data_IF_350415333306
#
_entry.id   IF_350415333306
#
_cell.length_a   1.000
_cell.length_b   1.000
_cell.length_c   1.000
_cell.angle_alpha   90.00
_cell.angle_beta   90.00
_cell.angle_gamma   90.00
#
_symmetry.space_group_name_H-M   'P 1'
#
loop_
_entity.id
_entity.type
_entity.pdbx_description
1 polymer ?
#
# COMPACT_ATOMS: atom_id res chain seq x y z
N UNK A 1 14.13 -39.69 23.46
CA UNK A 1 13.20 -39.61 22.30
C UNK A 1 12.19 -40.76 21.96
N UNK A 2 10.96 -40.23 22.56
CA UNK A 2 9.48 -40.96 21.85
C UNK A 2 10.14 -41.30 20.64
N UNK A 3 10.16 -42.53 20.26
CA UNK A 3 9.47 -42.68 18.18
C UNK A 3 8.89 -41.84 17.64
N UNK A 4 9.08 -41.28 16.68
CA UNK A 4 8.02 -40.73 15.56
C UNK A 4 7.06 -41.91 15.43
N UNK A 5 6.09 -42.10 15.39
CA UNK A 5 5.40 -43.32 14.70
C UNK A 5 4.30 -42.56 13.26
N UNK A 6 5.60 -42.77 12.38
CA UNK A 6 4.54 -42.12 11.06
C UNK A 6 3.31 -42.71 10.93
N UNK A 7 2.22 -42.59 10.95
CA UNK A 7 0.86 -43.40 10.76
C UNK A 7 -0.39 -42.63 9.93
N UNK A 8 -1.02 -43.23 9.73
CA UNK A 8 -2.53 -42.23 9.31
C UNK A 8 -2.81 -41.35 10.20
N UNK A 9 -3.01 -41.61 11.79
CA UNK A 9 -3.37 -41.10 12.67
C UNK A 9 -3.01 -39.71 12.96
N UNK A 10 -1.67 -40.20 13.08
CA UNK A 10 -0.66 -38.91 13.53
C UNK A 10 -0.98 -37.78 12.43
N UNK A 11 -0.87 -38.36 11.10
CA UNK A 11 -0.86 -37.48 10.11
C UNK A 11 -2.28 -36.79 10.48
N UNK A 12 -3.56 -37.16 10.42
CA UNK A 12 -4.93 -36.83 10.70
C UNK A 12 -4.59 -35.46 11.69
N UNK A 13 -4.11 -36.50 12.80
CA UNK A 13 -3.92 -35.44 14.24
C UNK A 13 -3.24 -34.32 13.45
N UNK A 14 -2.26 -34.15 12.91
CA UNK A 14 -1.36 -32.98 12.62
C UNK A 14 -2.15 -31.86 11.82
N UNK A 15 -2.80 -32.70 10.95
CA UNK A 15 -3.51 -31.46 9.67
C UNK A 15 -4.71 -31.13 10.29
N UNK A 16 -5.40 -31.81 11.13
CA UNK A 16 -6.49 -30.80 12.33
C UNK A 16 -5.81 -29.92 13.11
N UNK A 17 -4.62 -29.98 13.42
CA UNK A 17 -4.14 -28.78 14.26
C UNK A 17 -3.48 -27.64 13.50
N UNK A 18 -3.07 -27.98 12.04
CA UNK A 18 -2.82 -26.93 11.45
C UNK A 18 -4.39 -26.59 11.05
N UNK A 19 -5.30 -26.85 11.03
CA UNK A 19 -6.76 -26.46 10.64
C UNK A 19 -6.77 -25.21 11.77
N UNK A 20 -6.48 -25.43 12.74
CA UNK A 20 -7.03 -24.79 14.12
C UNK A 20 -6.19 -23.42 14.17
N UNK A 21 -4.71 -23.71 13.67
CA UNK A 21 -3.43 -22.57 13.72
C UNK A 21 -4.18 -21.95 12.29
N UNK A 22 -4.51 -22.24 11.70
CA UNK A 22 -5.07 -21.20 10.31
C UNK A 22 -6.11 -20.34 10.65
N UNK A 23 -7.00 -21.24 11.07
CA UNK A 23 -8.17 -20.66 11.66
C UNK A 23 -7.99 -19.16 12.81
N UNK A 24 -6.81 -19.48 13.61
CA UNK A 24 -6.47 -18.63 14.48
C UNK A 24 -5.87 -17.60 13.76
N UNK A 25 -4.60 -17.79 12.71
CA UNK A 25 -4.30 -16.58 11.62
C UNK A 25 -4.98 -15.90 10.86
N UNK A 26 -6.30 -16.04 10.98
CA UNK A 26 -7.05 -15.57 9.62
C UNK A 26 -7.14 -15.88 8.68
N UNK A 27 -6.36 -16.88 7.97
CA UNK A 27 -5.88 -17.55 6.76
C UNK A 27 -7.13 -18.77 6.66
N UNK A 28 -7.99 -18.27 6.29
CA UNK A 28 -9.61 -18.59 5.93
C UNK A 28 -9.52 -19.77 5.06
N UNK A 29 -8.79 -19.05 3.74
CA UNK A 29 -8.94 -19.18 2.16
C UNK A 29 -7.99 -20.79 2.51
N UNK A 30 -7.21 -21.06 3.38
CA UNK A 30 -6.11 -22.34 3.03
C UNK A 30 -6.93 -23.48 3.92
N UNK A 31 -8.09 -23.14 4.55
CA UNK A 31 -8.73 -24.34 5.51
C UNK A 31 -9.38 -25.61 3.96
N UNK A 32 -10.00 -24.40 3.41
CA UNK A 32 -10.63 -25.60 2.22
C UNK A 32 -9.27 -26.93 1.71
N UNK A 33 -7.91 -25.88 1.01
CA UNK A 33 -7.14 -27.24 0.71
C UNK A 33 -7.08 -28.02 1.55
N UNK A 34 -6.67 -27.46 2.81
CA UNK A 34 -6.20 -28.19 3.97
C UNK A 34 -7.12 -29.63 4.29
N UNK A 35 -8.62 -29.21 4.37
CA UNK A 35 -9.68 -30.43 4.62
C UNK A 35 -9.67 -31.08 3.28
N UNK A 36 -9.53 -30.97 2.18
CA UNK A 36 -9.21 -32.07 0.82
C UNK A 36 -8.20 -33.07 0.97
N UNK A 37 -7.27 -32.70 2.31
CA UNK A 37 -6.44 -33.96 2.79
C UNK A 37 -7.35 -34.55 4.03
N UNK A 38 -7.97 -34.23 4.87
CA UNK A 38 -9.03 -34.42 6.06
C UNK A 38 -9.95 -35.55 5.77
N UNK A 39 -10.91 -34.83 4.66
CA UNK A 39 -12.26 -35.87 4.47
C UNK A 39 -11.85 -37.21 4.05
N UNK A 40 -10.92 -37.17 2.72
CA UNK A 40 -11.09 -38.48 2.42
C UNK A 40 -10.55 -40.03 3.71
N UNK A 41 -10.38 -39.29 4.54
CA UNK A 41 -9.90 -40.29 5.90
C UNK A 41 -10.93 -40.73 6.38
N UNK A 42 -12.22 -39.25 6.92
CA UNK A 42 -12.98 -39.68 7.80
C UNK A 42 -13.95 -40.37 6.58
N UNK A 43 -13.94 -39.80 5.65
CA UNK A 43 -14.83 -40.77 4.50
C UNK A 43 -14.47 -42.92 4.67
N UNK A 44 -13.28 -42.93 4.96
CA UNK A 44 -12.72 -44.19 4.87
C UNK A 44 -13.17 -45.14 5.87
N UNK A 45 -13.04 -44.06 7.36
CA UNK A 45 -13.41 -44.10 8.55
C UNK A 45 -14.92 -44.43 8.90
N UNK A 46 -15.72 -43.80 7.83
CA UNK A 46 -17.05 -44.00 8.13
C UNK A 46 -17.46 -43.31 9.16
N UNK A 47 -16.81 -42.08 9.47
CA UNK A 47 -16.79 -40.92 11.18
C UNK A 47 -17.70 -39.84 10.34
N UNK A 48 -18.88 -40.02 10.34
CA UNK A 48 -19.47 -39.24 9.62
C UNK A 48 -20.05 -37.79 10.76
N UNK A 49 -19.65 -38.15 12.36
CA UNK A 49 -19.57 -36.97 13.07
C UNK A 49 -18.47 -36.04 12.98
N UNK A 50 -16.72 -36.73 12.47
CA UNK A 50 -16.07 -36.05 11.77
C UNK A 50 -16.47 -35.15 10.99
N UNK A 51 -16.81 -35.74 9.55
CA UNK A 51 -17.27 -35.39 8.41
C UNK A 51 -18.30 -34.13 8.91
N UNK A 52 -19.38 -34.09 8.95
CA UNK A 52 -20.04 -33.15 9.63
C UNK A 52 -19.42 -31.68 10.32
N UNK A 53 -18.17 -32.22 11.41
CA UNK A 53 -17.94 -31.06 11.90
C UNK A 53 -16.80 -30.19 11.09
N UNK A 54 -16.03 -31.02 10.05
CA UNK A 54 -15.74 -30.29 8.86
C UNK A 54 -16.32 -29.47 7.99
N UNK A 55 -17.11 -29.97 7.66
CA UNK A 55 -18.38 -29.20 6.50
C UNK A 55 -18.71 -27.91 7.65
N UNK A 56 -18.87 -27.98 8.32
CA UNK A 56 -19.74 -26.77 9.53
C UNK A 56 -18.28 -25.74 9.74
N UNK A 57 -17.12 -26.39 10.22
CA UNK A 57 -15.81 -25.47 10.05
C UNK A 57 -15.53 -24.92 8.13
N UNK A 58 -15.47 -25.49 7.78
CA UNK A 58 -15.39 -24.85 6.11
C UNK A 58 -16.70 -24.11 5.98
N UNK A 59 -17.89 -23.55 6.20
CA UNK A 59 -19.04 -22.89 6.17
C UNK A 59 -18.64 -21.46 6.85
N UNK A 60 -18.24 -21.58 8.03
CA UNK A 60 -17.67 -20.60 9.27
C UNK A 60 -16.72 -20.00 8.44
N UNK A 61 -15.68 -20.82 8.08
CA UNK A 61 -14.30 -19.93 7.30
C UNK A 61 -15.34 -19.20 6.50
N UNK A 62 -15.35 -19.73 4.98
CA UNK A 62 -15.87 -18.91 3.83
C UNK A 62 -16.69 -17.79 3.93
N UNK A 63 -17.74 -18.19 4.98
CA UNK A 63 -18.40 -16.55 5.28
C UNK A 63 -17.38 -15.85 6.14
N UNK A 64 -16.67 -15.74 6.92
CA UNK A 64 -15.49 -15.08 7.41
C UNK A 64 -14.69 -14.16 6.01
N UNK A 65 -14.12 -15.29 5.40
CA UNK A 65 -13.63 -14.81 3.56
C UNK A 65 -14.62 -13.53 3.04
N UNK A 66 -15.98 -13.86 3.18
CA UNK A 66 -16.79 -12.87 3.00
C UNK A 66 -16.75 -11.68 3.30
N UNK A 67 -16.82 -11.99 5.03
CA UNK A 67 -16.95 -10.88 5.80
C UNK A 67 -15.32 -10.07 5.54
N UNK A 68 -14.90 -10.71 5.82
CA UNK A 68 -13.60 -9.88 5.83
C UNK A 68 -13.06 -9.33 4.64
N UNK A 69 -13.48 -9.70 3.30
CA UNK A 69 -13.05 -8.96 2.14
C UNK A 69 -13.48 -7.79 2.06
N UNK A 70 -15.18 -7.82 2.25
CA UNK A 70 -15.76 -7.04 2.18
C UNK A 70 -15.21 -5.78 3.14
N UNK A 71 -15.67 -6.13 4.57
CA UNK A 71 -14.83 -5.01 5.29
C UNK A 71 -13.62 -4.49 5.12
N UNK A 72 -12.60 -4.82 4.35
CA UNK A 72 -11.10 -4.42 4.42
C UNK A 72 -10.63 -4.64 5.85
N UNK A 73 -11.39 -5.48 6.88
CA UNK A 73 -11.18 -5.13 8.73
C UNK A 73 -9.91 -6.12 8.55
N UNK A 74 -9.28 -7.26 7.85
CA UNK A 74 -8.47 -8.05 8.39
C UNK A 74 -6.95 -7.31 8.18
N UNK A 75 -6.25 -7.87 8.90
CA UNK A 75 -5.40 -7.58 9.06
C UNK A 75 -4.28 -8.74 9.66
N UNK A 76 -3.25 -9.02 8.15
CA UNK A 76 -2.47 -10.04 8.41
C UNK A 76 -1.32 -9.64 8.87
N UNK A 77 -0.85 -8.77 9.01
CA UNK A 77 1.00 -8.16 9.21
C UNK A 77 1.20 -7.07 8.72
N UNK A 78 2.94 -6.16 8.99
CA UNK A 78 3.51 -5.37 8.02
C UNK A 78 5.01 -6.42 7.71
N UNK A 79 5.75 -5.77 7.40
CA UNK A 79 6.82 -5.76 6.95
C UNK A 79 7.48 -4.70 6.79
N UNK A 80 8.86 -5.09 6.82
CA UNK A 80 10.07 -4.16 7.70
C UNK A 80 11.13 -5.01 6.80
N UNK A 81 12.09 -4.20 6.28
CA UNK A 81 13.17 -4.23 6.30
C UNK A 81 14.42 -3.87 7.15
N UNK A 82 15.00 -4.87 7.98
CA UNK A 82 15.77 -4.42 8.72
C UNK A 82 17.18 -4.91 8.60
N UNK A 83 18.22 -3.95 8.92
CA UNK A 83 19.81 -4.21 8.50
C UNK A 83 20.51 -3.83 10.04
N UNK A 84 21.35 -4.43 9.90
CA UNK A 84 22.58 -4.51 11.28
C UNK A 84 23.28 -3.88 10.63
N UNK A 85 24.15 -3.20 11.63
CA UNK A 85 25.55 -2.23 11.34
C UNK A 85 26.53 -2.01 12.64
N UNK A 86 27.51 -2.24 12.51
CA UNK A 86 28.40 -2.48 13.59
C UNK A 86 29.35 -3.28 13.78
N UNK A 87 30.19 -3.94 13.66
CA UNK A 87 30.93 -5.13 13.64
C UNK A 87 31.58 -5.36 15.08
N UNK A 88 31.68 -4.69 16.00
CA UNK A 88 32.03 -4.95 17.32
C UNK A 88 30.84 -5.52 17.86
N UNK A 89 29.88 -5.60 17.39
CA UNK A 89 28.18 -5.77 18.48
C UNK A 89 27.73 -7.18 17.68
N UNK A 90 27.32 -7.03 16.46
CA UNK A 90 26.72 -7.85 15.34
C UNK A 90 27.73 -8.96 14.84
N UNK A 91 28.97 -9.00 14.76
CA UNK A 91 29.38 -9.90 14.64
C UNK A 91 29.97 -10.49 13.16
N UNK A 92 30.03 -11.25 12.55
CA UNK A 92 30.47 -11.40 11.17
C UNK A 92 29.31 -12.50 10.36
N UNK A 93 27.80 -12.73 11.37
CA UNK A 93 26.97 -13.44 10.67
C UNK A 93 25.38 -12.54 10.51
N UNK A 94 25.83 -11.30 11.46
CA UNK A 94 24.57 -10.34 11.39
C UNK A 94 25.15 -8.95 10.58
N UNK A 95 26.47 -8.99 10.86
CA UNK A 95 26.93 -7.46 9.72
C UNK A 95 26.83 -7.15 8.10
N UNK A 96 25.90 -6.28 7.93
CA UNK A 96 25.78 -5.52 7.12
C UNK A 96 24.69 -7.18 6.27
N UNK A 97 23.76 -7.79 6.77
CA UNK A 97 22.59 -8.83 6.22
C UNK A 97 21.46 -7.80 6.55
N UNK A 98 21.03 -7.97 5.46
CA UNK A 98 19.43 -7.54 5.67
C UNK A 98 18.38 -9.11 6.06
N UNK A 99 17.23 -8.56 6.55
CA UNK A 99 16.36 -9.08 6.99
C UNK A 99 15.08 -8.79 6.46
N UNK A 100 14.20 -9.11 6.18
CA UNK A 100 12.49 -8.59 6.28
C UNK A 100 12.22 -9.32 7.32
N UNK A 101 11.29 -9.04 8.15
CA UNK A 101 10.43 -8.79 9.57
C UNK A 101 9.53 -9.13 9.00
N UNK A 102 8.54 -9.94 9.36
CA UNK A 102 7.23 -9.87 9.40
C UNK A 102 6.36 -9.48 11.16
N UNK A 103 5.32 -8.37 10.93
CA UNK A 103 5.36 -7.50 12.54
C UNK A 103 3.90 -8.07 12.15
N UNK A 104 2.91 -8.05 13.37
CA UNK A 104 1.44 -8.52 13.84
C UNK A 104 0.99 -7.43 13.32
N UNK A 105 -0.61 -7.61 12.62
CA UNK A 105 -1.50 -6.85 12.79
C UNK A 105 -1.12 -4.89 12.30
N UNK A 106 -0.87 -3.93 12.38
CA UNK A 106 -0.57 -2.42 12.31
C UNK A 106 0.48 -1.61 12.93
N UNK A 107 1.31 -2.76 13.42
CA UNK A 107 2.55 -2.06 14.34
C UNK A 107 3.20 -1.43 13.42
N UNK A 108 3.54 -0.24 13.83
CA UNK A 108 3.95 0.75 13.30
C UNK A 108 5.53 1.17 13.39
N UNK A 109 6.36 1.89 11.95
CA UNK A 109 7.69 1.78 12.09
C UNK A 109 8.69 1.85 13.36
N UNK A 110 8.07 3.10 14.51
CA UNK A 110 7.69 3.32 15.73
C UNK A 110 8.53 2.69 16.94
N UNK A 111 7.15 1.25 16.79
CA UNK A 111 7.08 0.12 17.61
C UNK A 111 7.72 -0.68 17.26
N UNK A 112 8.38 -0.95 16.17
CA UNK A 112 9.21 -2.05 15.63
C UNK A 112 10.43 -1.40 15.97
N UNK A 113 10.66 0.13 15.98
CA UNK A 113 12.15 0.66 15.73
C UNK A 113 12.18 0.17 17.53
N UNK A 114 11.47 0.91 18.77
CA UNK A 114 11.40 0.87 19.90
C UNK A 114 11.71 -0.56 20.28
N UNK A 115 11.12 -1.50 19.71
CA UNK A 115 11.28 -2.79 20.44
C UNK A 115 13.08 -3.57 20.17
N UNK A 116 13.18 -3.04 18.60
CA UNK A 116 14.70 -3.69 18.35
C UNK A 116 15.34 -2.74 19.45
N UNK A 117 15.21 -1.59 19.62
CA UNK A 117 16.12 -0.75 20.12
C UNK A 117 16.29 -1.31 21.43
N UNK A 118 14.91 -1.25 22.27
CA UNK A 118 14.96 -1.52 23.50
C UNK A 118 16.08 -3.19 23.48
N UNK A 119 15.58 -3.90 23.04
CA UNK A 119 15.97 -5.48 23.28
C UNK A 119 17.80 -5.31 22.79
N UNK A 120 18.01 -4.27 21.97
CA UNK A 120 19.69 -4.20 21.62
C UNK A 120 20.37 -3.51 22.78
N UNK A 121 19.83 -2.61 23.10
CA UNK A 121 20.23 -1.68 24.23
C UNK A 121 20.80 -2.95 25.37
N UNK A 122 19.32 -3.38 25.78
CA UNK A 122 19.56 -4.55 26.75
C UNK A 122 21.16 -5.79 26.34
N UNK A 123 21.03 -6.31 25.31
CA UNK A 123 21.83 -7.05 25.23
C UNK A 123 23.45 -6.34 25.06
N UNK A 124 23.89 -4.64 24.33
CA UNK A 124 24.68 -3.61 24.23
C UNK A 124 24.99 -2.72 25.67
N UNK A 125 24.70 -2.58 25.91
CA UNK A 125 24.26 -1.37 26.72
C UNK A 125 23.77 0.07 26.75
N UNK A 126 23.00 0.58 27.27
CA UNK A 126 22.21 1.68 27.37
C UNK A 126 23.38 2.73 26.35
N UNK A 127 22.29 3.50 25.03
CA UNK A 127 23.46 4.09 24.66
C UNK A 127 24.35 3.75 23.49
N UNK A 128 24.60 2.50 23.54
CA UNK A 128 25.57 2.06 22.44
C UNK A 128 24.79 1.78 20.84
N UNK A 129 23.38 1.68 21.09
CA UNK A 129 22.39 1.62 19.82
C UNK A 129 21.79 2.58 19.17
N UNK A 130 21.98 2.69 18.11
CA UNK A 130 21.65 4.07 17.49
C UNK A 130 20.17 3.80 16.05
N UNK A 131 19.28 4.14 16.19
CA UNK A 131 17.99 3.44 15.17
C UNK A 131 18.48 4.78 13.66
N UNK A 132 18.85 3.81 12.67
CA UNK A 132 19.00 4.62 11.18
C UNK A 132 17.35 4.46 10.63
N UNK A 133 16.65 6.18 10.74
CA UNK A 133 14.99 5.97 10.09
C UNK A 133 15.03 6.10 8.87
N UNK A 134 15.80 6.68 8.35
CA UNK A 134 16.26 7.39 6.77
C UNK A 134 16.24 5.72 5.94
N UNK A 135 16.48 6.12 4.97
CA UNK A 135 16.13 4.79 3.83
C UNK A 135 17.38 4.79 3.34
N UNK A 136 17.80 5.64 2.87
CA UNK A 136 18.58 5.60 1.82
C UNK A 136 20.31 4.67 1.73
N UNK A 137 20.79 4.65 1.00
CA UNK A 137 21.86 3.04 1.29
C UNK A 137 22.92 4.03 2.37
N UNK A 138 23.24 3.37 3.22
CA UNK A 138 23.94 3.86 4.17
C UNK A 138 25.06 3.50 4.36
N UNK A 139 26.23 5.35 4.07
CA UNK A 139 27.63 4.59 4.13
C UNK A 139 28.08 4.37 5.60
N UNK A 140 29.07 2.92 5.19
CA UNK A 140 29.20 2.15 6.00
C UNK A 140 30.98 2.75 6.73
N UNK A 141 31.45 4.16 6.34
CA UNK A 141 32.65 4.61 6.23
C UNK A 141 32.17 5.89 7.45
N UNK A 142 31.09 6.32 7.30
CA UNK A 142 30.79 7.01 8.16
C UNK A 142 30.39 6.53 9.41
N UNK A 143 30.39 5.39 9.79
CA UNK A 143 29.46 4.71 11.20
C UNK A 143 30.74 4.56 12.27
N UNK A 144 30.35 5.43 13.36
CA UNK A 144 30.82 5.12 14.60
C UNK A 144 30.91 3.43 14.68
N UNK A 145 32.30 2.58 14.60
CA UNK A 145 32.72 1.46 14.77
C UNK A 145 32.33 1.07 16.43
N UNK A 146 32.15 1.79 16.95
CA UNK A 146 31.62 1.49 18.75
C UNK A 146 30.09 1.38 18.99
N UNK A 147 29.37 1.86 17.72
CA UNK A 147 27.88 1.65 17.89
C UNK A 147 26.84 0.86 17.00
N UNK A 148 26.41 0.36 17.59
CA UNK A 148 25.36 -0.88 17.04
C UNK A 148 24.31 0.23 15.92
N UNK A 149 24.63 0.00 15.18
CA UNK A 149 23.65 0.90 14.38
C UNK A 149 22.25 -0.17 13.39
N UNK A 150 20.88 0.24 13.51
CA UNK A 150 20.09 -0.79 13.40
C UNK A 150 19.23 0.09 12.18
N UNK A 151 19.40 -0.09 11.05
CA UNK A 151 18.38 0.74 9.83
C UNK A 151 16.91 -0.29 9.73
N UNK A 152 15.85 0.84 9.90
CA UNK A 152 14.81 -0.13 9.91
C UNK A 152 13.82 0.75 8.65
N UNK A 153 13.12 0.19 7.75
CA UNK A 153 12.61 0.52 7.14
C UNK A 153 11.28 -0.60 6.18
N UNK A 154 9.84 0.62 6.36
CA UNK A 154 8.92 -0.21 5.98
C UNK A 154 8.48 -0.35 4.31
N UNK A 155 8.55 -1.68 4.37
CA UNK A 155 8.31 -2.21 3.19
C UNK A 155 6.89 -3.06 2.72
N UNK A 156 6.51 -2.65 1.33
CA UNK A 156 5.03 -3.34 0.62
C UNK A 156 5.53 -4.21 0.22
N UNK A 157 4.32 -5.58 0.04
CA UNK A 157 4.99 -6.83 -1.06
C UNK A 157 4.92 -6.76 -2.03
N UNK A 158 5.61 -7.37 -2.94
CA UNK A 158 5.22 -7.35 -4.19
C UNK A 158 4.91 -8.49 -4.74
N UNK A 159 4.22 -9.65 -4.75
CA UNK A 159 3.77 -10.65 -5.60
C UNK A 159 4.72 -11.01 -7.05
N UNK A 160 4.95 -11.79 -7.38
CA UNK A 160 5.59 -12.05 -8.53
C UNK A 160 4.79 -12.64 -9.64
N UNK A 161 5.09 -11.69 -10.73
CA UNK A 161 4.09 -12.12 -11.78
C UNK A 161 2.98 -11.28 -11.90
N UNK A 162 2.72 -10.44 -10.69
CA UNK A 162 1.38 -9.51 -10.80
C UNK A 162 1.92 -8.22 -10.62
N UNK A 163 1.27 -7.45 -12.33
CA UNK A 163 1.43 -5.97 -12.51
C UNK A 163 0.50 -4.93 -10.99
N UNK A 164 1.11 -3.83 -11.38
CA UNK A 164 0.32 -3.15 -10.44
C UNK A 164 -1.23 -3.27 -10.48
N UNK A 165 -1.94 -3.80 -11.21
CA UNK A 165 -3.35 -4.38 -11.41
C UNK A 165 -4.10 -4.92 -10.62
N UNK A 166 -3.96 -5.30 -9.70
CA UNK A 166 -4.66 -6.47 -8.68
C UNK A 166 -5.86 -4.87 -7.81
N UNK A 167 -7.24 -5.16 -8.88
CA UNK A 167 -8.19 -4.86 -7.50
C UNK A 167 -8.02 -5.53 -6.35
N UNK A 168 -8.06 -4.49 -4.84
CA UNK A 168 -7.80 -4.84 -3.88
C UNK A 168 -6.80 -4.72 -2.93
N UNK A 169 -7.22 -4.40 -2.10
CA UNK A 169 -6.92 -2.99 -1.21
C UNK A 169 -5.57 -3.98 -0.42
N UNK A 170 -4.81 -2.87 0.11
CA UNK A 170 -3.68 -3.53 1.02
C UNK A 170 -3.25 -4.95 1.88
N UNK A 171 -4.84 -5.02 2.57
CA UNK A 171 -5.04 -6.35 3.58
C UNK A 171 -5.49 -7.81 2.53
N UNK A 172 -5.61 -7.43 1.25
CA UNK A 172 -5.84 -8.80 0.83
C UNK A 172 -4.93 -9.95 0.69
N UNK A 173 -5.79 -11.42 0.95
CA UNK A 173 -5.32 -12.46 1.15
C UNK A 173 -3.22 -12.87 0.56
N UNK A 174 -4.32 -12.38 -0.93
CA UNK A 174 -3.55 -12.69 -1.99
C UNK A 174 -1.97 -11.93 -2.03
N UNK A 175 -2.31 -10.35 -1.49
CA UNK A 175 -1.58 -9.74 -1.44
C UNK A 175 -0.06 -10.03 -0.60
N UNK A 176 -0.39 -10.95 0.51
CA UNK A 176 0.27 -11.06 2.12
C UNK A 176 0.20 -12.43 2.47
N UNK A 177 0.01 -13.55 1.66
CA UNK A 177 -0.08 -14.57 1.58
C UNK A 177 0.95 -15.17 0.55
N UNK A 178 1.98 -16.68 1.00
CA UNK A 178 3.13 -16.97 -0.13
C UNK A 178 4.06 -15.94 -0.98
N UNK A 179 4.33 -14.33 -0.24
CA UNK A 179 5.21 -13.25 -0.91
C UNK A 179 6.62 -13.58 -0.61
N UNK A 180 7.73 -13.04 -1.45
CA UNK A 180 9.09 -13.67 -1.26
C UNK A 180 9.42 -11.88 -1.55
N UNK A 181 9.14 -10.87 -1.80
CA UNK A 181 9.44 -10.00 -2.71
C UNK A 181 9.06 -8.45 -1.91
N UNK A 182 9.48 -8.03 -2.19
CA UNK A 182 8.98 -6.37 -1.24
C UNK A 182 9.98 -5.46 -1.80
N UNK A 183 8.87 -4.16 -2.03
CA UNK A 183 9.54 -2.97 -2.29
C UNK A 183 9.53 -2.17 -0.96
N UNK A 184 10.54 -0.85 -1.16
CA UNK A 184 10.22 0.28 -0.94
C UNK A 184 10.93 1.61 -1.33
N UNK A 185 10.30 2.52 -1.62
CA UNK A 185 10.78 3.89 -2.29
C UNK A 185 11.68 4.82 -1.36
N UNK A 186 12.72 5.58 -1.99
CA UNK A 186 13.75 6.77 -1.36
C UNK A 186 13.71 7.60 -1.93
N UNK A 187 12.99 8.77 -1.61
CA UNK A 187 13.04 9.99 -2.61
C UNK A 187 14.63 10.37 -2.51
N UNK A 188 14.98 11.04 -3.58
CA UNK A 188 16.10 11.83 -3.89
C UNK A 188 16.05 12.68 -5.01
N UNK A 189 17.66 13.34 -4.17
CA UNK A 189 17.79 14.62 -5.76
C UNK A 189 19.17 13.94 -5.81
N UNK A 190 19.46 15.01 -7.28
CA UNK A 190 20.84 14.73 -7.50
C UNK A 190 22.02 15.30 -7.02
N UNK A 191 21.98 16.33 -6.27
CA UNK A 191 22.55 17.26 -5.07
C UNK A 191 22.19 16.03 -3.52
N UNK A 192 21.64 15.07 -3.68
CA UNK A 192 21.79 13.72 -2.30
C UNK A 192 20.81 14.40 -1.07
N UNK A 193 20.11 15.35 -1.70
CA UNK A 193 19.15 15.65 0.03
C UNK A 193 17.59 14.51 -0.92
N UNK A 194 16.96 14.02 0.03
CA UNK A 194 15.78 13.38 -0.13
C UNK A 194 14.73 14.43 -0.77
N UNK A 195 14.43 15.27 -0.60
CA UNK A 195 13.36 16.26 -1.37
C UNK A 195 14.42 17.28 -1.89
N UNK A 196 13.50 17.85 -3.05
CA UNK A 196 13.73 19.16 -3.75
C UNK A 196 12.40 19.62 -4.95
N UNK A 197 12.43 20.17 -5.57
CA UNK A 197 11.60 20.71 -6.37
C UNK A 197 11.17 19.29 -7.59
N UNK A 198 9.85 19.99 -7.86
CA UNK A 198 9.46 18.77 -8.75
C UNK A 198 10.38 18.41 -9.91
N UNK A 199 10.77 18.94 -10.92
CA UNK A 199 12.12 18.97 -11.72
C UNK A 199 13.17 18.40 -11.11
N UNK A 200 13.20 18.35 -10.31
CA UNK A 200 14.80 17.41 -9.52
C UNK A 200 14.64 16.50 -8.82
N UNK A 201 13.40 16.01 -8.37
CA UNK A 201 12.89 15.18 -7.54
C UNK A 201 13.22 13.74 -8.50
N UNK A 202 13.45 12.48 -7.81
CA UNK A 202 13.71 11.26 -8.45
C UNK A 202 13.44 10.45 -6.99
N UNK A 203 13.16 9.32 -7.61
CA UNK A 203 12.66 7.97 -6.53
C UNK A 203 13.44 6.58 -6.95
N UNK A 204 14.03 6.36 -5.94
CA UNK A 204 14.69 4.73 -5.97
C UNK A 204 13.97 3.85 -5.29
N UNK A 205 13.16 2.71 -6.43
CA UNK A 205 12.69 1.82 -5.85
C UNK A 205 13.59 0.98 -5.95
N UNK A 206 13.65 -0.25 -4.23
CA UNK A 206 14.58 -1.23 -3.73
C UNK A 206 13.36 -2.23 -4.11
N UNK A 207 14.29 -3.48 -4.43
CA UNK A 207 13.05 -4.07 -4.91
C UNK A 207 14.02 -5.87 -3.74
N UNK A 208 13.96 -5.93 -2.81
CA UNK A 208 14.45 -6.94 -1.76
C UNK A 208 13.72 -8.59 -2.32
N UNK A 209 14.15 -9.50 -2.70
CA UNK A 209 13.70 -10.84 -2.58
C UNK A 209 14.73 -11.58 -1.16
N UNK A 210 13.22 -12.23 -0.32
CA UNK A 210 13.56 -13.02 0.56
C UNK A 210 13.92 -14.24 0.65
N UNK A 211 14.79 -15.06 1.43
CA UNK A 211 15.44 -16.05 1.03
C UNK A 211 14.27 -17.35 1.18
N UNK A 212 13.23 -17.16 1.86
CA UNK A 212 11.68 -18.01 1.84
C UNK A 212 10.37 -17.06 2.28
N UNK A 213 9.59 -17.66 1.47
CA UNK A 213 7.99 -17.34 1.60
C UNK A 213 7.61 -16.57 2.84
N UNK A 214 6.92 -15.99 2.83
CA UNK A 214 6.28 -15.49 4.14
C UNK A 214 4.24 -16.10 3.54
N UNK A 215 3.86 -16.91 4.78
CA UNK A 215 4.67 -16.90 5.88
C UNK A 215 5.70 -18.02 5.78
N UNK A 216 6.59 -18.33 7.08
CA UNK A 216 7.26 -18.78 7.37
C UNK A 216 7.17 -18.99 8.64
N UNK A 217 8.19 -20.33 9.33
CA UNK A 217 8.48 -21.12 10.57
C UNK A 217 9.27 -19.91 11.38
N UNK A 218 10.03 -19.18 10.52
CA UNK A 218 10.79 -17.86 11.61
C UNK A 218 9.61 -16.51 10.86
N UNK A 219 9.88 -15.64 11.63
CA UNK A 219 9.65 -13.76 11.66
C UNK A 219 10.59 -13.22 10.62
N UNK A 220 11.27 -13.75 10.46
CA UNK A 220 12.74 -12.77 10.47
C UNK A 220 13.17 -13.69 9.02
N UNK A 221 13.33 -13.20 7.91
CA UNK A 221 14.12 -14.32 6.78
C UNK A 221 15.47 -13.66 5.98
N UNK A 222 16.58 -13.78 6.06
CA UNK A 222 17.65 -12.93 5.33
C UNK A 222 17.24 -12.49 3.85
N UNK A 223 17.13 -11.50 3.47
CA UNK A 223 17.53 -10.84 2.12
C UNK A 223 18.49 -11.61 0.80
N UNK A 224 18.20 -11.85 -0.18
CA UNK A 224 19.27 -12.79 -0.49
C UNK A 224 19.42 -12.21 -1.90
N UNK A 225 18.58 -11.31 -2.76
CA UNK A 225 19.09 -10.64 -3.89
C UNK A 225 18.22 -9.09 -3.73
N UNK A 226 18.70 -8.02 -4.02
CA UNK A 226 18.51 -6.84 -4.15
C UNK A 226 18.75 -6.32 -5.65
N UNK A 227 17.49 -5.45 -6.31
CA UNK A 227 17.36 -4.73 -7.56
C UNK A 227 16.81 -3.82 -7.36
N UNK A 228 16.94 -2.53 -7.84
CA UNK A 228 17.68 -1.01 -7.78
C UNK A 228 16.77 -0.41 -9.45
N UNK A 229 15.74 0.08 -9.08
CA UNK A 229 15.33 1.01 -10.62
C UNK A 229 15.09 2.28 -9.54
N UNK A 230 15.33 3.34 -10.96
CA UNK A 230 15.35 4.45 -10.19
C UNK A 230 14.60 5.24 -11.85
N UNK A 231 13.66 6.04 -11.20
CA UNK A 231 12.74 6.74 -11.64
C UNK A 231 13.09 8.33 -11.90
N UNK A 232 12.96 8.91 -12.89
CA UNK A 232 13.50 10.12 -13.58
C UNK A 232 12.05 11.21 -13.04
N UNK A 233 12.23 12.61 -12.62
CA UNK A 233 11.35 13.65 -12.56
C UNK A 233 10.15 13.59 -12.74
N UNK A 234 10.41 13.20 -14.24
CA UNK A 234 8.99 12.95 -15.13
C UNK A 234 8.37 12.22 -14.61
N UNK A 235 8.66 10.65 -14.54
CA UNK A 235 8.39 9.28 -14.25
C UNK A 235 7.77 9.44 -12.94
N UNK A 236 8.27 9.91 -11.81
CA UNK A 236 7.98 10.43 -10.65
C UNK A 236 6.44 11.02 -10.37
N UNK A 237 6.36 12.35 -11.82
CA UNK A 237 5.06 13.08 -11.95
C UNK A 237 4.01 12.09 -12.34
N UNK A 238 4.27 11.24 -13.21
CA UNK A 238 3.56 10.57 -13.86
C UNK A 238 3.09 8.91 -12.98
N UNK A 239 3.91 8.98 -12.26
CA UNK A 239 3.57 7.42 -10.79
C UNK A 239 2.80 8.24 -10.08
N UNK A 240 2.72 9.34 -9.19
CA UNK A 240 2.21 10.08 -8.54
C UNK A 240 0.77 10.03 -8.98
N UNK A 241 0.48 10.99 -9.83
CA UNK A 241 -0.67 11.36 -10.75
C UNK A 241 -1.52 9.67 -11.04
N UNK A 242 -0.79 9.05 -11.57
CA UNK A 242 -2.00 7.80 -11.83
C UNK A 242 -2.40 7.05 -10.78
N UNK A 243 -1.41 7.00 -9.32
CA UNK A 243 -1.84 6.17 -8.55
C UNK A 243 -2.87 7.10 -7.51
N UNK A 244 -2.70 8.60 -7.92
CA UNK A 244 -3.80 9.28 -7.67
C UNK A 244 -5.32 9.48 -8.42
N UNK A 245 -5.03 9.43 -9.57
CA UNK A 245 -6.55 8.74 -10.20
C UNK A 245 -6.79 7.45 -10.38
N UNK A 246 -5.70 6.48 -9.57
CA UNK A 246 -6.38 5.16 -8.91
C UNK A 246 -7.04 5.40 -8.07
N UNK A 247 -6.34 5.81 -7.17
CA UNK A 247 -7.24 6.04 -5.82
C UNK A 247 -8.65 6.78 -5.60
N UNK A 248 -8.16 7.49 -6.27
CA UNK A 248 -9.86 8.30 -6.25
C UNK A 248 -11.34 7.74 -7.33
N UNK A 249 -10.60 7.35 -8.42
CA UNK A 249 -11.62 6.20 -9.13
C UNK A 249 -11.94 4.91 -8.62
N UNK A 250 -11.12 4.41 -7.31
CA UNK A 250 -11.72 3.12 -6.88
C UNK A 250 -12.62 3.75 -5.54
N UNK A 251 -12.21 4.98 -4.91
CA UNK A 251 -13.10 5.22 -4.10
C UNK A 251 -14.98 5.56 -4.83
N UNK A 252 -14.90 6.29 -6.19
CA UNK A 252 -15.74 6.90 -6.73
C UNK A 252 -16.36 5.67 -7.34
N UNK A 253 -15.69 4.51 -7.81
CA UNK A 253 -16.59 3.14 -7.91
C UNK A 253 -16.84 2.19 -6.82
N UNK A 254 -16.77 2.80 -5.76
CA UNK A 254 -17.36 1.79 -4.63
C UNK A 254 -18.40 1.69 -4.91
N UNK A 255 -19.07 -0.04 -4.21
CA UNK A 255 -20.76 0.35 -4.08
C UNK A 255 -21.27 1.02 -2.90
N UNK A 256 -20.37 1.08 -2.04
CA UNK A 256 -20.55 1.74 -0.79
C UNK A 256 -19.42 2.93 -0.31
N UNK A 257 -19.96 3.70 -1.12
CA UNK A 257 -18.73 5.22 -1.01
C UNK A 257 -18.19 5.71 0.44
N UNK A 258 -17.34 5.74 1.31
CA UNK A 258 -17.08 6.61 2.31
C UNK A 258 -16.93 8.04 2.17
N UNK A 259 -17.93 8.47 2.34
CA UNK A 259 -18.05 10.15 1.87
C UNK A 259 -16.74 11.11 2.40
N UNK A 260 -15.86 10.43 3.90
CA UNK A 260 -14.96 11.28 4.52
C UNK A 260 -13.88 11.05 3.76
N UNK A 261 -13.40 10.06 3.25
CA UNK A 261 -12.33 9.04 2.39
C UNK A 261 -12.40 10.26 0.78
N UNK A 262 -13.76 9.86 0.37
CA UNK A 262 -14.15 11.20 -0.79
C UNK A 262 -13.17 12.25 -0.63
N UNK A 263 -13.97 12.77 0.42
CA UNK A 263 -13.34 14.18 0.87
C UNK A 263 -12.47 14.56 1.11
N UNK A 264 -11.63 13.89 1.92
CA UNK A 264 -10.31 14.24 2.05
C UNK A 264 -9.35 13.73 0.97
N UNK A 265 -9.63 12.42 0.03
CA UNK A 265 -8.53 12.55 -1.24
C UNK A 265 -8.95 13.65 -2.20
N UNK A 266 -10.55 14.16 -2.30
CA UNK A 266 -10.62 15.03 -2.98
C UNK A 266 -10.14 16.31 -2.70
N UNK A 267 -10.08 16.69 -1.67
CA UNK A 267 -9.77 17.89 -1.24
C UNK A 267 -8.34 17.90 -1.77
N UNK A 268 -7.84 16.77 -0.80
CA UNK A 268 -6.42 16.61 -1.13
C UNK A 268 -5.79 16.99 -2.60
N UNK A 269 -6.62 16.59 -3.46
CA UNK A 269 -6.28 16.50 -4.63
C UNK A 269 -6.43 17.79 -5.53
N UNK A 270 -7.55 18.38 -5.26
CA UNK A 270 -7.79 19.81 -5.63
C UNK A 270 -7.51 21.17 -4.90
N UNK A 271 -7.25 20.80 -3.57
CA UNK A 271 -7.16 21.86 -2.92
C UNK A 271 -5.86 21.94 -2.25
N UNK A 272 -4.42 21.45 -2.75
CA UNK A 272 -3.42 21.39 -2.52
C UNK A 272 -3.10 22.75 -1.51
N UNK A 273 -2.47 22.58 -0.51
CA UNK A 273 -1.75 23.65 0.04
C UNK A 273 -0.55 23.76 1.01
N UNK A 274 -0.22 22.32 0.75
CA UNK A 274 1.24 22.18 1.24
C UNK A 274 2.39 21.30 0.72
N UNK A 275 2.01 20.62 -0.25
CA UNK A 275 2.74 19.79 -0.92
C UNK A 275 2.92 20.54 -2.65
N UNK A 276 3.50 20.20 -3.51
CA UNK A 276 4.05 20.24 -4.62
C UNK A 276 2.27 19.82 -4.97
N UNK A 277 1.32 20.86 -6.02
CA UNK A 277 0.23 20.37 -6.40
C UNK A 277 0.50 19.88 -7.66
N UNK A 278 -0.62 19.62 -8.49
CA UNK A 278 -0.65 19.04 -9.74
C UNK A 278 -0.19 19.90 -10.72
N UNK A 279 -0.55 21.04 -10.71
CA UNK A 279 0.09 21.97 -11.27
C UNK A 279 1.65 21.89 -11.37
N UNK A 280 2.17 22.21 -10.81
CA UNK A 280 3.54 22.30 -10.11
C UNK A 280 4.01 20.90 -10.99
N UNK A 281 4.24 19.99 -11.11
CA UNK A 281 3.83 18.37 -12.18
C UNK A 281 3.63 19.22 -13.57
N UNK A 282 2.56 19.81 -14.13
CA UNK A 282 2.22 20.46 -15.28
C UNK A 282 2.85 21.59 -15.97
N UNK A 283 3.55 22.67 -15.06
CA UNK A 283 4.32 23.67 -14.92
C UNK A 283 5.32 23.12 -15.34
N UNK A 284 6.32 22.29 -14.73
CA UNK A 284 7.25 21.71 -14.84
C UNK A 284 7.71 20.71 -16.38
N UNK A 285 6.94 20.07 -16.84
CA UNK A 285 6.75 19.19 -17.56
C UNK A 285 5.93 19.48 -18.74
N UNK A 286 4.88 19.65 -19.05
CA UNK A 286 4.26 20.33 -19.93
C UNK A 286 4.10 21.55 -20.30
N UNK A 287 4.81 22.64 -19.98
CA UNK A 287 5.32 24.21 -20.23
C UNK A 287 5.77 23.82 -21.56
N UNK A 288 5.23 24.23 -22.75
CA UNK A 288 5.57 24.30 -24.22
C UNK A 288 6.76 24.86 -24.35
N UNK A 289 7.61 25.15 -23.72
CA UNK A 289 9.20 25.67 -23.36
C UNK A 289 9.73 24.57 -23.15
N UNK A 290 9.31 23.83 -21.79
CA UNK A 290 10.29 22.67 -21.31
C UNK A 290 10.30 21.63 -21.60
N UNK A 291 8.57 20.98 -22.37
CA UNK A 291 8.45 19.83 -22.66
C UNK A 291 9.02 19.10 -23.46
N UNK A 292 10.11 19.65 -23.99
CA UNK A 292 10.75 19.71 -25.61
C UNK A 292 12.17 18.96 -24.42
N UNK A 293 12.73 19.27 -23.51
CA UNK A 293 13.47 18.62 -22.89
C UNK A 293 13.39 17.67 -22.29
N UNK A 294 12.01 16.69 -22.50
CA UNK A 294 11.79 15.18 -21.61
C UNK A 294 11.45 14.04 -22.91
N UNK A 295 10.99 13.06 -22.51
CA UNK A 295 10.79 12.01 -23.32
C UNK A 295 9.13 12.67 -24.39
N UNK A 296 9.00 12.33 -25.47
CA UNK A 296 7.75 12.19 -26.24
C UNK A 296 6.63 11.86 -25.52
N UNK A 297 6.99 10.26 -25.37
CA UNK A 297 6.17 9.44 -24.78
C UNK A 297 5.95 9.54 -23.08
N UNK A 298 6.88 10.11 -22.39
CA UNK A 298 6.26 10.31 -20.70
C UNK A 298 5.46 11.70 -20.46
N UNK A 299 5.85 12.88 -21.76
CA UNK A 299 4.93 14.02 -22.24
C UNK A 299 4.05 13.26 -22.27
N UNK A 300 3.41 12.51 -23.55
CA UNK A 300 1.71 12.57 -23.83
C UNK A 300 1.82 11.74 -22.69
N UNK A 301 2.09 11.01 -22.21
CA UNK A 301 1.79 9.58 -20.71
C UNK A 301 0.96 10.57 -19.75
N UNK A 302 1.20 11.97 -19.58
CA UNK A 302 1.32 12.46 -18.63
C UNK A 302 0.66 13.80 -18.96
N UNK A 303 0.27 13.87 -20.10
CA UNK A 303 -0.91 14.85 -20.51
C UNK A 303 -2.52 13.94 -20.54
N UNK A 304 -2.32 12.31 -20.87
CA UNK A 304 -3.19 11.87 -20.75
C UNK A 304 -3.66 11.48 -19.31
N UNK A 305 -2.93 11.11 -18.29
CA UNK A 305 -3.56 11.24 -16.88
C UNK A 305 -4.04 12.20 -16.34
N UNK A 306 -3.18 13.54 -16.41
CA UNK A 306 -4.13 14.60 -16.14
C UNK A 306 -5.61 14.85 -16.71
N UNK A 307 -5.46 14.50 -18.22
CA UNK A 307 -7.14 14.39 -18.40
C UNK A 307 -8.02 13.72 -17.83
N UNK A 308 -7.54 11.96 -17.57
CA UNK A 308 -8.15 11.12 -16.87
C UNK A 308 -8.37 11.98 -15.04
N UNK A 309 -7.31 12.41 -14.79
CA UNK A 309 -7.16 13.10 -13.01
C UNK A 309 -8.36 14.14 -13.43
N UNK A 310 -8.43 14.97 -14.16
CA UNK A 310 -9.79 15.72 -13.78
C UNK A 310 -11.06 15.38 -14.22
N UNK A 311 -11.02 14.20 -15.13
CA UNK A 311 -12.72 13.60 -15.30
C UNK A 311 -12.73 12.89 -13.93
N UNK A 312 -11.94 12.38 -13.66
CA UNK A 312 -12.02 11.37 -12.11
C UNK A 312 -12.67 12.29 -10.42
N UNK A 313 -11.89 13.48 -11.08
CA UNK A 313 -12.35 14.32 -9.95
C UNK A 313 -13.78 15.12 -10.41
N UNK A 314 -13.87 15.15 -11.76
CA UNK A 314 -14.98 15.99 -11.88
C UNK A 314 -17.00 14.71 -11.42
N UNK A 315 -16.02 13.43 -11.28
CA UNK A 315 -16.80 12.33 -10.86
C UNK A 315 -16.71 12.45 -9.66
N UNK A 316 -15.99 12.31 -8.95
CA UNK A 316 -15.76 12.78 -7.09
C UNK A 316 -16.76 13.96 -6.83
N UNK A 317 -16.59 14.77 -7.27
CA UNK A 317 -17.36 15.85 -7.07
C UNK A 317 -19.06 15.55 -6.71
N UNK A 318 -19.42 14.99 -8.23
CA UNK A 318 -20.23 14.50 -8.38
C UNK A 318 -21.18 13.83 -7.42
N UNK A 319 -20.66 12.82 -7.06
CA UNK A 319 -20.63 11.89 -6.09
C UNK A 319 -20.48 12.50 -4.73
N UNK A 320 -19.73 13.56 -4.34
CA UNK A 320 -20.09 14.35 -3.09
C UNK A 320 -21.01 15.11 -2.87
N UNK A 321 -21.26 15.60 -3.85
CA UNK A 321 -22.60 16.52 -4.21
C UNK A 321 -24.15 15.85 -3.93
N UNK A 322 -23.93 14.28 -4.58
CA UNK A 322 -25.14 13.25 -3.91
C UNK A 322 -25.43 12.73 -2.78
N UNK A 323 -24.33 13.18 -1.93
CA UNK A 323 -24.16 12.37 -0.38
C UNK A 323 -23.78 13.12 0.62
N UNK A 324 -23.48 14.68 0.45
CA UNK A 324 -23.33 15.70 1.25
C UNK A 324 -24.53 16.14 2.18
N UNK A 325 -24.62 16.68 3.18
CA UNK A 325 -26.21 17.03 3.94
C UNK A 325 -25.71 18.01 3.71
N UNK A 326 -26.97 19.21 3.85
CA UNK A 326 -27.34 20.64 4.29
C UNK A 326 -25.65 21.57 4.54
N UNK A 327 -25.59 20.87 5.95
CA UNK A 327 -24.39 21.80 6.08
C UNK A 327 -23.05 22.56 5.62
N UNK A 328 -22.89 20.78 4.55
CA UNK A 328 -21.65 20.96 4.00
C UNK A 328 -22.09 21.18 2.63
N UNK A 329 -22.99 22.10 2.47
CA UNK A 329 -22.97 22.74 0.43
C UNK A 329 -21.85 23.73 0.80
N UNK A 330 -21.27 24.83 1.25
CA UNK A 330 -20.17 25.55 0.93
C UNK A 330 -19.47 24.92 1.05
N UNK A 331 -18.73 24.06 1.26
CA UNK A 331 -18.00 23.11 1.78
C UNK A 331 -17.87 22.61 0.16
N UNK A 332 -18.82 21.86 -0.11
CA UNK A 332 -19.13 21.62 -1.83
C UNK A 332 -18.77 22.65 -2.56
N UNK A 333 -19.28 24.17 -2.69
CA UNK A 333 -18.93 24.98 -3.47
C UNK A 333 -17.85 25.44 -3.62
N UNK A 334 -17.23 25.33 -2.72
CA UNK A 334 -15.39 25.43 -1.97
C UNK A 334 -14.44 24.84 -3.14
N UNK A 335 -15.10 23.74 -2.90
CA UNK A 335 -14.07 22.34 -4.11
C UNK A 335 -14.62 22.75 -5.25
N UNK A 336 -15.34 22.94 -5.71
CA UNK A 336 -16.28 22.54 -7.02
C UNK A 336 -15.77 24.12 -7.66
N UNK A 337 -15.63 25.27 -6.74
CA UNK A 337 -14.76 26.13 -7.41
C UNK A 337 -13.23 26.19 -7.65
N UNK A 338 -12.65 25.51 -6.47
CA UNK A 338 -11.03 25.15 -6.28
C UNK A 338 -10.75 24.23 -8.08
N UNK A 339 -11.89 23.15 -8.27
CA UNK A 339 -11.92 22.30 -9.29
C UNK A 339 -11.61 23.16 -10.73
N UNK A 340 -12.46 23.94 -10.69
CA UNK A 340 -12.93 24.99 -11.89
C UNK A 340 -11.63 25.64 -12.11
N UNK A 341 -10.72 26.29 -10.75
CA UNK A 341 -9.67 26.81 -10.86
C UNK A 341 -8.29 26.08 -11.58
N UNK A 342 -8.54 24.91 -10.75
CA UNK A 342 -7.04 23.66 -11.53
C UNK A 342 -7.52 23.43 -12.83
N UNK A 343 -8.59 23.31 -13.43
CA UNK A 343 -9.15 22.74 -14.31
C UNK A 343 -8.89 23.67 -15.79
N UNK A 344 -9.40 24.72 -15.40
CA UNK A 344 -8.69 26.15 -16.36
C UNK A 344 -7.20 26.11 -16.46
N UNK A 345 -6.11 26.11 -15.00
CA UNK A 345 -4.66 26.34 -15.11
C UNK A 345 -4.14 24.78 -16.39
N UNK A 346 -4.90 23.82 -15.90
CA UNK A 346 -4.46 23.01 -16.79
C UNK A 346 -4.69 22.49 -18.37
N UNK A 347 -6.17 23.15 -18.31
CA UNK A 347 -6.32 23.33 -20.04
C UNK A 347 -5.62 23.94 -20.64
N UNK A 348 -5.21 25.40 -20.14
CA UNK A 348 -4.12 25.82 -20.62
C UNK A 348 -2.73 25.43 -20.66
N UNK A 349 -2.52 24.98 -20.08
CA UNK A 349 -1.14 23.86 -19.96
C UNK A 349 -1.47 22.72 -21.45
N UNK A 350 -2.36 22.23 -21.32
CA UNK A 350 -2.70 20.95 -21.89
C UNK A 350 -2.46 21.86 -23.07
N UNK A 351 -3.34 22.85 -23.83
CA UNK A 351 -3.46 23.27 -24.98
C UNK A 351 -4.84 22.61 -25.52
N UNK A 352 -5.71 21.93 -24.77
CA UNK A 352 -7.38 22.07 -25.12
C UNK A 352 -8.38 22.33 -24.05
N UNK A 353 -9.50 22.70 -24.73
CA UNK A 353 -10.54 22.88 -23.92
C UNK A 353 -10.73 22.18 -22.29
N UNK A 354 -11.57 22.07 -21.60
CA UNK A 354 -12.05 22.26 -20.28
C UNK A 354 -13.11 20.79 -21.17
N UNK A 355 -13.93 21.04 -22.28
CA UNK A 355 -15.13 20.48 -22.49
C UNK A 355 -14.83 19.58 -23.37
N UNK A 356 -14.09 19.70 -23.97
CA UNK A 356 -12.99 18.59 -24.56
C UNK A 356 -12.59 17.41 -23.91
N UNK A 357 -11.98 17.88 -22.84
CA UNK A 357 -11.27 16.97 -22.04
C UNK A 357 -12.75 16.19 -21.15
N UNK A 358 -13.56 16.39 -20.55
CA UNK A 358 -14.51 16.43 -19.92
C UNK A 358 -15.85 15.51 -20.89
N UNK A 359 -15.08 13.97 -21.73
CA UNK A 359 -15.55 13.84 -22.52
C UNK A 359 -17.54 13.34 -22.13
N UNK A 360 -18.23 13.73 -21.97
CA UNK A 360 -19.75 13.94 -21.43
C UNK A 360 -20.03 13.82 -20.31
N UNK A 361 -19.21 15.00 -19.61
CA UNK A 361 -20.36 15.65 -18.29
C UNK A 361 -20.55 16.78 -18.34
N UNK A 362 -21.17 17.16 -18.66
CA UNK A 362 -22.44 18.31 -17.93
C UNK A 362 -22.48 18.18 -16.76
N UNK A 363 -21.75 19.12 -15.61
CA UNK A 363 -22.19 19.49 -14.56
C UNK A 363 -23.65 20.54 -14.61
N UNK A 364 -24.39 19.78 -13.98
CA UNK A 364 -25.41 20.41 -13.43
C UNK A 364 -24.88 21.23 -12.34
N UNK A 365 -25.15 22.58 -12.53
CA UNK A 365 -24.69 23.35 -11.42
C UNK A 365 -26.07 23.72 -10.43
N UNK A 366 -26.76 22.50 -9.98
CA UNK A 366 -27.74 22.92 -9.37
C UNK A 366 -27.62 21.68 -8.55
N UNK A 367 -27.95 21.74 -7.19
CA UNK A 367 -28.12 20.45 -6.33
C UNK A 367 -29.58 20.39 -6.34
N UNK A 368 -30.07 18.97 -7.25
CA UNK A 368 -31.74 19.11 -7.39
C UNK A 368 -31.70 18.10 -6.01
N UNK A 369 -32.57 18.62 -5.38
CA UNK A 369 -32.98 18.06 -3.93
C UNK A 369 -33.09 18.81 -2.78
N UNK A 370 -33.01 20.12 -2.74
CA UNK A 370 -33.52 21.02 -1.67
C UNK A 370 -34.53 22.00 -2.71
N UNK A 371 -35.71 21.49 -2.09
CA UNK A 371 -36.98 22.46 -2.45
C UNK A 371 -36.68 23.52 -0.98
N UNK A 372 -36.73 24.87 -2.01
CA UNK A 372 -36.80 26.12 -1.23
C UNK A 372 -38.22 26.21 -1.31
N UNK A 373 -38.56 26.15 0.07
CA UNK A 373 -40.45 26.51 0.10
C UNK A 373 -40.16 27.77 0.79
N UNK A 374 -40.44 28.45 -0.50
CA UNK A 374 -40.66 29.85 -0.70
C UNK A 374 -41.81 30.19 -0.04
N UNK A 375 -42.37 30.77 1.10
CA UNK A 375 -43.31 31.05 1.64
C UNK A 375 -43.11 32.59 1.96
N UNK A 376 -43.46 33.15 0.64
CA UNK A 376 -44.01 34.66 0.26
C UNK A 376 -45.50 34.25 1.64
N UNK A 377 -45.68 35.11 2.53
CA UNK A 377 -46.90 35.95 3.28
C UNK A 377 -46.62 36.78 4.78
#
# INVERSE_FOLDING_TARGET
MTDVHYNEQSLLEQLMLCTEYVDKAERYELLGPLYRLVIPIYEKQKDYQALLTCYQHLTKAYAKVIEVTNSGKRLLGRFYRVAFFGKAHFGEDEEGIEFIYKEPKLTSLSEISEKLQTFYEHKFGAGNVKMIMDSAPVNREELDSKVAYIQVTWVRASPEGMGTAISGGEGSFERVHNVRRFVFETPFTRDGAARGPVHHQRLRLTHLTAENWFPYVKRRVPVIDTQIEEKSPIEVAVSEMESQVAELSEIVNAKSPDIKKLQLRLQGSICVQVNAGPLAYANAFLDPTLAPMYPDDMVEKLKATFKEFLTVCHAALQLNAKLISSDQVTYQEALETNYYKLSDSLSNVLGQQLQDILLNGNLSTTVTGVELESSNA
#
